data_IF_397479198310
#
_entry.id   IF_397479198310
#
_cell.length_a   1.000
_cell.length_b   1.000
_cell.length_c   1.000
_cell.angle_alpha   90.00
_cell.angle_beta   90.00
_cell.angle_gamma   90.00
#
_symmetry.space_group_name_H-M   'P 1'
#
loop_
_entity.id
_entity.type
_entity.pdbx_description
1 polymer ?
#
# COMPACT_ATOMS: atom_id res chain seq x y z
N UNK A 1 -13.25 0.86 -10.88
CA UNK A 1 -12.40 0.07 -9.98
C UNK A 1 -12.62 -1.32 -9.92
N UNK A 2 -12.16 -2.29 -10.13
CA UNK A 2 -11.90 -3.80 -10.00
C UNK A 2 -10.95 -4.52 -8.90
N UNK A 3 -10.94 -5.35 -7.99
CA UNK A 3 -10.19 -4.95 -7.29
C UNK A 3 -10.26 -6.36 -7.56
N UNK A 4 -9.05 -7.67 -8.02
CA UNK A 4 -9.07 -8.68 -8.63
C UNK A 4 -8.04 -9.60 -8.29
N UNK A 5 -8.09 -11.26 -8.14
CA UNK A 5 -6.98 -11.69 -8.12
C UNK A 5 -5.68 -11.80 -9.18
N UNK A 6 -4.81 -12.38 -9.22
CA UNK A 6 -4.04 -12.71 -10.20
C UNK A 6 -4.40 -14.09 -10.55
N UNK A 7 -5.30 -14.40 -12.29
CA UNK A 7 -5.43 -15.25 -12.76
C UNK A 7 -4.52 -15.74 -14.12
N UNK A 8 -4.30 -14.78 -14.75
CA UNK A 8 -3.98 -14.61 -16.43
C UNK A 8 -2.15 -14.93 -16.36
N UNK A 9 -1.69 -15.16 -16.98
CA UNK A 9 -0.14 -14.92 -17.26
C UNK A 9 -0.02 -13.78 -17.29
N UNK A 10 -0.39 -12.82 -17.83
CA UNK A 10 -0.42 -11.59 -18.24
C UNK A 10 -0.30 -10.82 -16.76
N UNK A 11 -1.41 -11.03 -15.86
CA UNK A 11 -1.42 -10.61 -14.59
C UNK A 11 0.25 -11.07 -13.88
N UNK A 12 0.77 -11.64 -13.63
CA UNK A 12 1.91 -12.23 -13.25
C UNK A 12 3.17 -11.61 -14.16
N UNK A 13 3.16 -11.55 -15.05
CA UNK A 13 4.34 -11.17 -16.13
C UNK A 13 4.25 -9.21 -15.61
N UNK A 14 2.98 -8.69 -15.78
CA UNK A 14 2.77 -7.02 -15.37
C UNK A 14 3.11 -6.89 -13.96
N UNK A 15 2.46 -7.57 -13.07
CA UNK A 15 2.82 -7.93 -11.55
C UNK A 15 4.59 -7.93 -11.26
N UNK A 16 4.99 -8.99 -11.84
CA UNK A 16 6.47 -8.64 -11.85
C UNK A 16 7.38 -8.08 -12.10
N UNK A 17 6.66 -7.18 -13.63
CA UNK A 17 7.82 -6.34 -14.17
C UNK A 17 7.63 -4.50 -12.95
N UNK A 18 5.99 -4.57 -12.62
CA UNK A 18 5.92 -3.58 -11.62
C UNK A 18 6.85 -3.78 -10.23
N UNK A 19 6.94 -5.08 -9.85
CA UNK A 19 7.87 -5.09 -8.51
C UNK A 19 9.33 -4.98 -8.87
N UNK A 20 9.93 -5.54 -10.09
CA UNK A 20 11.42 -5.02 -10.33
C UNK A 20 11.89 -3.73 -10.74
N UNK A 21 10.81 -2.60 -10.88
CA UNK A 21 11.02 -1.50 -10.95
C UNK A 21 11.96 -0.92 -9.60
N UNK A 22 12.95 -0.88 -10.20
CA UNK A 22 13.72 -0.15 -8.63
C UNK A 22 13.06 0.95 -7.72
N UNK A 23 12.75 2.31 -8.23
CA UNK A 23 11.50 3.12 -7.69
C UNK A 23 10.47 2.04 -6.99
N UNK A 24 10.08 1.22 -7.11
CA UNK A 24 9.01 0.32 -6.59
C UNK A 24 9.71 -0.83 -5.34
N UNK A 25 10.54 -1.25 -5.93
CA UNK A 25 11.79 -2.71 -5.08
C UNK A 25 12.10 -2.36 -3.98
N UNK A 26 12.84 -0.87 -4.34
CA UNK A 26 13.61 -0.31 -3.13
C UNK A 26 12.56 -0.20 -1.49
N UNK A 27 11.14 0.02 -1.61
CA UNK A 27 11.01 0.08 -0.74
C UNK A 27 10.09 -1.41 -0.33
N UNK A 28 10.00 -2.18 -0.77
CA UNK A 28 10.24 -3.55 -0.42
C UNK A 28 10.86 -4.98 0.16
N UNK A 29 10.09 -5.54 0.81
CA UNK A 29 11.36 -6.62 1.47
C UNK A 29 10.85 -7.89 1.02
N UNK A 30 11.07 -9.06 0.16
CA UNK A 30 10.71 -10.36 -0.22
C UNK A 30 12.43 -11.13 0.09
N UNK A 31 12.46 -11.26 1.35
CA UNK A 31 13.26 -11.98 1.47
C UNK A 31 14.90 -11.71 1.06
N UNK A 32 15.16 -10.76 0.65
CA UNK A 32 16.79 -10.50 0.28
C UNK A 32 16.59 -11.25 -1.32
N UNK A 33 15.78 -11.62 -1.79
CA UNK A 33 15.84 -12.51 -3.07
C UNK A 33 16.72 -11.31 -4.02
N UNK A 34 17.88 -11.31 -4.41
CA UNK A 34 18.71 -10.89 -5.36
C UNK A 34 17.87 -10.81 -6.33
N UNK A 35 17.28 -11.85 -6.75
CA UNK A 35 16.69 -12.13 -8.56
C UNK A 35 15.60 -11.55 -8.97
N UNK A 36 15.08 -11.13 -7.90
CA UNK A 36 14.04 -9.99 -7.73
C UNK A 36 12.70 -10.75 -8.08
N UNK A 37 11.30 -10.45 -7.81
CA UNK A 37 10.05 -11.32 -7.95
C UNK A 37 9.84 -11.65 -9.24
N UNK A 38 9.64 -12.93 -9.90
CA UNK A 38 9.54 -13.54 -10.86
C UNK A 38 7.86 -13.68 -11.09
N UNK A 39 7.39 -14.09 -12.18
CA UNK A 39 6.04 -14.36 -12.39
C UNK A 39 5.84 -16.06 -11.90
N UNK A 40 6.43 -16.87 -11.68
CA UNK A 40 6.63 -17.90 -11.26
C UNK A 40 6.96 -18.28 -9.76
N UNK A 41 7.70 -16.97 -9.06
CA UNK A 41 7.26 -16.33 -7.56
C UNK A 41 6.48 -16.66 -7.19
N UNK A 42 5.39 -15.24 -7.79
CA UNK A 42 3.81 -14.71 -7.83
C UNK A 42 2.93 -16.02 -7.82
N UNK A 43 3.25 -16.99 -8.44
CA UNK A 43 1.96 -18.33 -8.70
C UNK A 43 2.17 -19.00 -7.17
N UNK A 44 3.53 -19.33 -6.93
CA UNK A 44 3.86 -19.45 -5.41
C UNK A 44 2.93 -18.69 -4.31
N UNK A 45 3.47 -17.87 -4.70
CA UNK A 45 2.58 -16.87 -3.31
C UNK A 45 1.16 -16.94 -3.23
N UNK A 46 0.68 -16.79 -4.12
CA UNK A 46 -0.88 -16.61 -4.31
C UNK A 46 -1.42 -18.06 -4.00
N UNK A 47 -0.44 -19.09 -4.15
CA UNK A 47 -1.43 -20.12 -4.22
C UNK A 47 -1.03 -20.21 -1.95
N UNK A 48 -0.61 -19.93 -1.64
CA UNK A 48 -0.55 -20.05 0.00
C UNK A 48 -1.65 -19.27 0.10
N UNK A 49 -2.28 -19.66 1.51
CA UNK A 49 -3.33 -19.20 1.78
C UNK A 49 -2.71 -18.28 3.09
N UNK A 50 -1.52 -17.59 3.13
CA UNK A 50 -1.21 -16.74 4.03
C UNK A 50 -0.71 -15.34 2.88
N UNK A 51 -1.15 -15.40 1.76
CA UNK A 51 -0.78 -13.95 0.82
C UNK A 51 -1.91 -13.94 -0.55
N UNK A 52 -2.28 -12.60 -0.05
CA UNK A 52 -3.61 -12.23 -1.25
C UNK A 52 -3.22 -10.87 -2.17
N UNK A 53 -2.57 -11.15 -2.88
CA UNK A 53 -2.33 -10.37 -4.31
C UNK A 53 -3.60 -10.15 -4.98
N UNK A 54 -4.06 -8.60 -4.79
CA UNK A 54 -4.48 -8.10 -6.12
C UNK A 54 -4.53 -6.94 -6.69
N UNK A 55 -5.07 -7.16 -8.48
CA UNK A 55 -4.51 -6.33 -8.62
C UNK A 55 -5.76 -5.33 -8.53
N UNK A 56 -5.47 -3.68 -8.62
CA UNK A 56 -6.54 -2.82 -8.68
C UNK A 56 -6.33 -2.58 -10.10
N UNK A 57 -7.30 -2.09 -10.55
CA UNK A 57 -7.78 -1.37 -12.10
C UNK A 57 -8.09 0.34 -11.76
N UNK A 58 -8.00 0.99 -12.85
CA UNK A 58 -8.94 2.42 -13.22
C UNK A 58 -9.93 2.36 -13.23
N UNK A 59 -10.56 3.52 -12.72
CA UNK A 59 -12.18 3.73 -12.59
C UNK A 59 -12.37 3.76 -13.86
N UNK A 60 -11.86 4.17 -15.13
CA UNK A 60 -12.21 4.93 -16.68
C UNK A 60 -12.44 3.70 -17.32
N UNK A 61 -11.55 2.50 -17.49
CA UNK A 61 -11.36 1.24 -18.60
C UNK A 61 -10.93 0.28 -17.97
N UNK A 62 -11.20 -0.06 -16.68
CA UNK A 62 -10.33 -1.13 -15.88
C UNK A 62 -9.07 -1.50 -16.10
N UNK A 63 -8.22 -1.05 -16.67
CA UNK A 63 -7.12 -0.96 -17.22
C UNK A 63 -6.11 -1.13 -15.75
N UNK A 64 -5.17 -1.99 -15.84
CA UNK A 64 -4.33 -2.54 -14.38
C UNK A 64 -3.47 -1.01 -14.45
N UNK A 65 -3.50 -0.88 -12.75
CA UNK A 65 -2.78 0.59 -12.01
C UNK A 65 -1.99 -0.11 -11.41
N UNK A 66 -2.33 -0.91 -10.65
CA UNK A 66 -1.24 -1.40 -9.70
C UNK A 66 -1.60 -2.59 -8.64
N UNK A 67 -0.92 -3.07 -7.55
CA UNK A 67 -1.59 -3.89 -6.79
C UNK A 67 -1.72 -3.88 -5.20
N UNK A 68 -2.25 -4.03 -4.84
CA UNK A 68 -2.19 -4.54 -3.28
C UNK A 68 -2.41 -6.01 -2.77
N UNK A 69 -1.70 -5.98 -1.27
CA UNK A 69 -1.62 -7.61 -1.02
C UNK A 69 -1.45 -7.40 0.52
N UNK A 70 -1.94 -8.71 0.91
CA UNK A 70 -2.10 -8.75 2.67
C UNK A 70 -0.80 -10.09 2.35
N UNK A 71 0.29 -9.94 3.28
CA UNK A 71 1.15 -11.39 3.29
C UNK A 71 1.15 -11.61 4.96
N UNK A 72 1.82 -12.98 5.21
CA UNK A 72 1.49 -13.47 6.05
C UNK A 72 0.54 -13.48 6.88
N UNK A 73 -0.81 -13.33 6.67
CA UNK A 73 -1.93 -13.97 7.24
C UNK A 73 -1.52 -15.23 7.87
N UNK A 74 -1.60 -15.26 9.38
CA UNK A 74 -2.05 -15.87 10.45
C UNK A 74 -3.73 -15.79 10.81
N UNK A 75 -4.05 -16.83 10.68
CA UNK A 75 -5.56 -17.16 10.84
C UNK A 75 -5.71 -17.47 12.44
N UNK A 76 -4.63 -18.29 13.08
CA UNK A 76 -4.70 -18.73 14.58
C UNK A 76 -4.56 -16.81 15.74
N UNK A 77 -3.33 -16.36 15.05
CA UNK A 77 -2.91 -14.87 15.73
C UNK A 77 -4.18 -13.74 15.08
N UNK A 78 -5.33 -14.12 14.11
CA UNK A 78 -5.88 -13.07 13.07
C UNK A 78 -5.18 -11.96 13.03
N UNK A 79 -3.92 -11.83 12.18
CA UNK A 79 -3.47 -10.83 11.95
C UNK A 79 -2.85 -10.86 10.43
N UNK A 80 -1.88 -9.32 10.28
CA UNK A 80 -1.55 -9.89 8.38
C UNK A 80 -1.06 -8.55 8.32
N UNK A 81 -0.16 -8.48 7.46
CA UNK A 81 0.64 -7.88 6.73
C UNK A 81 0.07 -6.89 5.40
N UNK A 82 -0.14 -5.52 5.57
CA UNK A 82 -0.21 -4.95 4.63
C UNK A 82 0.75 -4.66 3.28
N UNK A 83 0.96 -4.47 2.16
CA UNK A 83 1.51 -3.64 1.47
C UNK A 83 0.64 -3.10 -0.08
N UNK A 84 1.03 -2.21 -0.54
CA UNK A 84 0.78 -1.24 -2.30
C UNK A 84 2.05 -1.37 -2.93
N UNK A 85 1.50 -1.49 -4.05
CA UNK A 85 2.29 -1.32 -5.33
C UNK A 85 1.35 -0.03 -6.31
N UNK A 86 1.93 1.29 -6.46
CA UNK A 86 1.69 1.93 -7.66
C UNK A 86 2.12 1.25 -8.67
N UNK A 87 1.40 0.57 -10.00
CA UNK A 87 2.42 -0.03 -10.60
C UNK A 87 2.46 1.09 -11.71
N UNK A 88 1.61 1.44 -12.44
CA UNK A 88 1.72 2.65 -13.41
C UNK A 88 1.50 3.75 -12.92
N UNK A 89 2.59 4.87 -12.95
CA UNK A 89 3.09 5.72 -12.84
C UNK A 89 1.97 7.37 -13.15
N UNK A 90 1.67 6.75 -14.31
CA UNK A 90 0.55 8.03 -14.73
C UNK A 90 -0.63 8.07 -14.37
N UNK A 91 -0.91 7.19 -13.69
CA UNK A 91 -2.14 6.98 -12.47
C UNK A 91 -1.83 7.38 -11.05
N UNK A 92 -0.61 8.02 -10.56
CA UNK A 92 -0.25 8.48 -8.99
C UNK A 92 -1.15 10.08 -9.27
N UNK A 93 -1.26 9.97 -7.42
CA UNK A 93 -1.89 11.11 -7.19
C UNK A 93 -3.66 11.18 -6.97
N UNK A 94 -4.15 10.33 -7.87
CA UNK A 94 -5.28 9.63 -7.90
C UNK A 94 -6.10 9.05 -6.75
N UNK A 95 -5.39 8.63 -6.10
CA UNK A 95 -5.94 7.74 -4.95
C UNK A 95 -6.74 6.74 -5.09
N UNK A 96 -6.45 6.17 -6.03
CA UNK A 96 -7.05 4.64 -6.26
C UNK A 96 -6.43 3.74 -5.64
N UNK A 97 -4.73 3.70 -5.24
CA UNK A 97 -3.69 2.37 -4.28
C UNK A 97 -4.76 3.05 -3.01
N UNK A 98 -4.90 4.04 -2.55
CA UNK A 98 -5.50 3.84 -0.86
C UNK A 98 -7.35 3.53 -1.38
N UNK A 99 -8.00 3.63 -1.86
CA UNK A 99 -9.70 2.50 -2.35
C UNK A 99 -9.42 1.41 -2.04
N UNK A 100 -8.06 0.84 -3.03
CA UNK A 100 -7.58 -0.42 -3.43
C UNK A 100 -7.42 -1.22 -2.03
N UNK A 101 -6.46 -0.76 -1.07
CA UNK A 101 -6.24 -0.95 -0.17
C UNK A 101 -7.28 -0.97 0.81
N UNK A 102 -8.08 -0.15 0.93
CA UNK A 102 -9.14 -0.31 2.00
C UNK A 102 -10.19 -1.39 2.07
N UNK A 103 -10.59 -1.34 0.49
CA UNK A 103 -11.19 -2.73 0.45
C UNK A 103 -10.76 -4.07 0.32
N UNK A 104 -9.22 -3.77 0.26
CA UNK A 104 -8.65 -5.30 1.08
C UNK A 104 -8.62 -5.24 2.65
N UNK A 105 -8.74 -4.10 3.06
CA UNK A 105 -8.85 -3.98 4.22
C UNK A 105 -10.37 -4.69 5.01
N UNK A 106 -11.14 -4.10 4.00
CA UNK A 106 -12.79 -4.46 4.58
C UNK A 106 -12.77 -5.93 4.27
N UNK A 107 -12.07 -6.67 3.38
CA UNK A 107 -11.88 -8.06 2.93
C UNK A 107 -11.23 -8.77 4.08
N UNK A 108 -9.95 -8.25 4.93
CA UNK A 108 -9.16 -8.60 5.54
C UNK A 108 -9.80 -9.09 7.22
N UNK A 109 -10.84 -7.89 7.11
CA UNK A 109 -11.40 -8.20 8.90
C UNK A 109 -13.00 -8.55 8.59
N UNK A 110 -13.56 -8.30 7.44
CA UNK A 110 -15.01 -9.03 7.22
C UNK A 110 -14.92 -10.69 6.81
N UNK A 111 -14.42 -10.85 6.07
CA UNK A 111 -14.22 -12.70 5.16
C UNK A 111 -13.25 -13.05 5.66
N UNK A 112 -11.75 -12.73 5.51
CA UNK A 112 -10.50 -13.63 6.62
C UNK A 112 -10.74 -13.28 7.86
N UNK A 113 -11.88 -12.77 8.68
CA UNK A 113 -11.48 -12.16 10.03
C UNK A 113 -10.69 -12.07 10.71
N UNK A 114 -9.85 -11.52 9.96
CA UNK A 114 -8.58 -10.92 10.92
C UNK A 114 -8.95 -9.28 12.00
N UNK A 115 -8.20 -9.59 13.04
CA UNK A 115 -8.56 -8.54 13.73
C UNK A 115 -7.63 -7.39 14.06
N UNK A 116 -6.48 -7.40 13.93
CA UNK A 116 -5.12 -6.55 13.27
C UNK A 116 -4.17 -6.86 11.64
N UNK A 117 -4.62 -5.45 11.49
CA UNK A 117 -3.49 -5.58 10.12
C UNK A 117 -2.18 -4.85 10.20
N UNK A 118 -0.77 -4.74 10.39
CA UNK A 118 0.13 -4.01 9.96
C UNK A 118 0.61 -4.01 8.80
N UNK A 119 1.32 -2.76 8.87
CA UNK A 119 2.24 -2.24 8.04
C UNK A 119 3.17 -1.94 8.44
N UNK A 120 4.29 -1.91 7.44
CA UNK A 120 5.61 -1.16 7.86
C UNK A 120 6.26 0.05 6.37
N UNK A 121 6.93 1.24 6.82
CA UNK A 121 6.79 2.29 5.58
C UNK A 121 8.30 2.51 5.73
N UNK A 122 9.81 2.49 4.98
CA UNK A 122 10.63 3.20 5.23
C UNK A 122 10.85 4.63 5.45
N UNK A 123 11.30 4.94 6.80
CA UNK A 123 11.21 6.87 6.32
C UNK A 123 11.58 6.81 5.31
N UNK A 124 10.92 8.31 4.79
CA UNK A 124 11.38 8.98 3.74
C UNK A 124 10.63 8.53 2.82
N UNK A 125 9.42 7.27 2.86
CA UNK A 125 8.76 7.21 2.06
C UNK A 125 7.17 7.79 2.07
N UNK A 126 7.27 8.33 1.04
CA UNK A 126 5.64 9.41 1.07
C UNK A 126 4.49 8.57 1.24
N UNK A 127 4.45 7.42 1.32
CA UNK A 127 3.35 6.04 1.46
C UNK A 127 2.56 6.59 2.85
N UNK A 128 3.56 6.91 3.90
CA UNK A 128 3.36 7.20 5.23
C UNK A 128 1.97 7.99 5.57
N UNK A 129 1.32 9.03 4.48
CA UNK A 129 0.60 9.86 5.05
C UNK A 129 -0.70 9.17 4.27
N UNK A 130 -0.57 8.14 3.30
CA UNK A 130 -1.54 7.16 3.01
C UNK A 130 -1.75 6.52 4.07
N UNK A 131 -0.76 5.55 4.71
CA UNK A 131 -1.34 5.14 5.91
C UNK A 131 -2.00 5.40 6.60
N UNK A 132 -1.56 6.42 7.23
CA UNK A 132 -2.31 7.14 8.10
C UNK A 132 -3.57 7.70 7.54
N UNK A 133 -3.81 7.95 6.40
CA UNK A 133 -5.18 8.16 5.91
C UNK A 133 -6.32 7.32 5.77
N UNK A 134 -5.52 5.91 5.89
CA UNK A 134 -6.31 4.81 5.71
C UNK A 134 -6.67 3.95 7.61
N UNK A 135 -6.20 4.83 8.70
CA UNK A 135 -6.06 5.05 9.93
C UNK A 135 -5.82 4.04 10.54
N UNK A 136 -4.34 3.86 9.72
CA UNK A 136 -3.05 3.10 10.50
C UNK A 136 -2.70 4.24 11.53
N UNK A 137 -2.48 3.53 12.91
CA UNK A 137 -1.84 4.01 13.87
C UNK A 137 0.04 3.95 13.88
N UNK A 138 0.77 4.63 14.30
CA UNK A 138 2.26 4.52 14.28
C UNK A 138 2.61 3.96 15.69
N UNK A 139 2.81 2.82 15.81
CA UNK A 139 3.38 1.91 16.85
C UNK A 139 4.90 1.49 17.30
N UNK A 140 5.94 2.12 16.50
CA UNK A 140 7.33 1.99 16.55
C UNK A 140 8.38 2.33 15.07
N UNK A 141 9.42 2.46 15.74
CA UNK A 141 10.88 2.44 15.01
C UNK A 141 11.39 1.02 14.84
N UNK A 142 11.75 0.37 13.56
CA UNK A 142 12.73 -0.43 13.69
C UNK A 142 14.09 0.11 13.08
N UNK A 143 15.02 0.24 13.82
CA UNK A 143 16.06 0.86 13.59
C UNK A 143 17.20 0.22 12.39
N UNK A 144 17.04 1.38 11.02
CA UNK A 144 18.43 0.56 10.25
C UNK A 144 18.55 -0.51 9.59
N UNK A 145 17.16 -1.43 9.43
CA UNK A 145 16.73 -2.87 9.23
C UNK A 145 16.46 -2.51 7.74
N UNK A 146 16.42 -1.20 6.80
CA UNK A 146 16.13 -1.62 5.58
C UNK A 146 17.18 -1.23 4.88
N UNK A 147 17.90 -1.61 3.66
CA UNK A 147 18.83 -1.61 2.71
C UNK A 147 18.76 -0.53 1.89
N UNK A 148 18.81 0.52 1.34
CA UNK A 148 18.87 1.12 -0.06
C UNK A 148 19.98 1.41 -0.64
N UNK A 149 20.86 0.91 -1.73
CA UNK A 149 21.56 1.59 -2.46
C UNK A 149 22.75 1.67 -1.73
N UNK A 150 22.67 0.27 -0.12
CA UNK A 150 23.91 0.13 0.28
C UNK A 150 23.80 0.88 1.47
N UNK A 151 22.85 2.03 1.80
CA UNK A 151 22.48 2.83 2.82
C UNK A 151 21.19 2.28 3.75
N UNK A 152 21.35 2.74 5.04
CA UNK A 152 20.61 1.92 5.98
C UNK A 152 19.48 2.88 5.96
N UNK A 153 18.41 2.46 6.20
CA UNK A 153 17.09 3.23 6.47
C UNK A 153 16.36 2.40 8.12
N UNK A 154 15.65 3.43 8.41
CA UNK A 154 14.68 3.06 9.29
C UNK A 154 13.35 2.44 9.10
N UNK A 155 12.77 1.49 9.63
CA UNK A 155 11.43 1.14 8.98
C UNK A 155 10.38 1.70 10.22
N UNK A 156 9.30 2.62 9.92
CA UNK A 156 8.14 2.90 10.36
C UNK A 156 7.17 2.10 10.56
N UNK A 157 6.99 1.22 11.97
CA UNK A 157 5.98 0.51 12.13
C UNK A 157 3.95 0.92 12.68
N UNK A 158 3.32 0.31 11.66
CA UNK A 158 2.19 1.02 11.68
C UNK A 158 1.44 -0.13 11.50
N UNK A 159 0.15 -0.18 12.18
CA UNK A 159 -1.18 -1.10 12.72
C UNK A 159 -2.21 -0.36 12.34
N UNK A 160 -3.47 -1.23 12.48
CA UNK A 160 -5.11 -0.98 11.96
C UNK A 160 -5.53 -1.76 12.43
N UNK A 161 -6.58 -1.59 13.85
CA UNK A 161 -7.63 -2.51 14.18
C UNK A 161 -8.63 -2.65 13.42
N UNK A 162 -9.44 -3.89 13.64
CA UNK A 162 -10.46 -4.02 12.49
C UNK A 162 -11.92 -3.04 13.21
N UNK A 163 -11.76 -2.91 14.35
CA UNK A 163 -12.79 -1.54 14.85
C UNK A 163 -12.47 -0.51 14.42
N UNK A 164 -11.33 -0.06 14.01
CA UNK A 164 -10.69 1.10 13.85
C UNK A 164 -10.93 1.38 12.67
N UNK A 165 -11.35 0.34 11.29
CA UNK A 165 -11.30 0.22 9.94
C UNK A 165 -12.67 1.24 9.82
N UNK A 166 -12.62 2.03 8.77
CA UNK A 166 -13.10 2.64 8.34
C UNK A 166 -13.05 2.64 6.59
N UNK A 167 -14.16 1.91 5.72
CA UNK A 167 -13.72 1.43 4.16
C UNK A 167 -14.32 3.13 3.66
N UNK A 168 -12.96 3.32 2.26
CA UNK A 168 -12.83 4.60 1.92
C UNK A 168 -13.69 4.10 0.29
N UNK A 169 -14.86 4.91 0.63
CA UNK A 169 -15.37 4.94 -1.47
C UNK A 169 -14.45 6.00 -1.88
N UNK A 170 -14.97 6.05 -3.50
CA UNK A 170 -14.68 7.28 -4.55
C UNK A 170 -14.85 8.85 -3.72
N UNK A 171 -16.24 8.77 -3.32
CA UNK A 171 -16.08 10.03 -2.72
C UNK A 171 -15.94 10.41 -1.63
N UNK A 172 -15.85 9.43 -0.42
CA UNK A 172 -14.91 9.83 0.78
C UNK A 172 -13.86 9.98 0.28
N UNK A 173 -13.14 9.75 -0.73
CA UNK A 173 -11.78 9.87 -1.52
C UNK A 173 -11.80 11.28 -1.80
N UNK A 174 -12.81 11.89 -2.63
CA UNK A 174 -13.44 13.40 -2.86
C UNK A 174 -13.22 14.58 -2.12
N UNK A 175 -13.73 13.67 -1.04
CA UNK A 175 -14.00 14.90 0.41
C UNK A 175 -12.53 14.77 1.15
N UNK A 176 -11.33 13.96 1.01
CA UNK A 176 -10.72 14.09 1.91
C UNK A 176 -9.33 14.74 1.23
N UNK A 177 -9.42 14.85 -0.62
CA UNK A 177 -8.87 15.61 -1.56
C UNK A 177 -9.24 17.38 -1.14
N UNK A 178 -10.52 17.29 -1.15
CA UNK A 178 -10.88 19.03 -0.75
C UNK A 178 -10.76 19.51 0.36
N UNK A 179 -10.45 18.60 1.06
CA UNK A 179 -9.84 19.05 2.49
C UNK A 179 -8.86 19.50 2.71
N UNK A 180 -7.71 18.67 1.81
CA UNK A 180 -6.25 18.68 1.83
C UNK A 180 -5.77 19.83 1.20
N UNK A 181 -6.78 19.92 -0.04
CA UNK A 181 -6.51 21.43 -0.61
C UNK A 181 -6.91 22.94 -0.02
N UNK A 182 -7.74 22.68 0.72
CA UNK A 182 -8.47 23.61 1.78
C UNK A 182 -7.07 24.08 2.68
N UNK A 183 -6.60 23.43 3.31
CA UNK A 183 -5.37 23.27 4.20
C UNK A 183 -4.28 24.20 3.79
N UNK A 184 -3.80 23.72 2.69
CA UNK A 184 -2.57 24.23 1.69
C UNK A 184 -3.13 25.27 1.08
N UNK A 185 -3.96 26.23 1.40
CA UNK A 185 -4.09 27.29 0.78
C UNK A 185 -4.05 28.52 2.41
N UNK A 186 -3.88 28.02 3.72
CA UNK A 186 -3.75 29.02 4.58
C UNK A 186 -2.52 28.97 5.11
N UNK A 187 -1.49 28.60 4.24
CA UNK A 187 -0.15 28.86 4.65
C UNK A 187 0.13 30.17 3.96
N UNK A 188 0.13 30.49 3.14
CA UNK A 188 0.31 31.75 2.80
C UNK A 188 0.05 33.00 3.55
N UNK A 189 0.72 33.20 4.58
CA UNK A 189 0.62 34.66 5.18
C UNK A 189 1.71 35.49 4.78
N UNK A 190 1.10 37.06 3.95
CA UNK A 190 2.56 38.09 3.74
C UNK A 190 3.44 38.27 4.61
N UNK A 191 4.68 38.26 4.04
CA UNK A 191 5.94 38.53 5.09
C UNK A 191 5.75 40.16 5.72
N UNK A 192 5.32 40.51 6.58
CA UNK A 192 5.53 41.14 7.24
C UNK A 192 6.66 42.23 6.94
N UNK A 193 7.24 43.82 6.43
CA UNK A 193 7.97 44.22 6.61
C UNK A 193 8.20 45.19 7.82
N UNK A 194 9.41 44.76 8.38
CA UNK A 194 10.08 45.28 9.76
C UNK A 194 10.82 46.57 9.43
N UNK A 195 10.30 47.46 10.25
CA UNK A 195 11.31 48.71 10.27
C UNK A 195 12.47 49.01 9.95
#
# INVERSE_FOLDING_TARGET
MILRPLESASDFELTAAWLQLKENSRWLDFGGNRQGVTPALLKIMVQRQTNFIRVYTSYEDDTPVGIVALNNVDRNMRTGTLWVVAGDKSFRCRGWAHVAASHLLTMAFQELGLHSVNTWIVEHNASRRGAERLGFRFIGRQRQCHLIDGQPYDRLLFDLLASEHRELDPAGLAALRARAGATGAIAQLPAHAAP
#
